data_IF_910557932569
#
_entry.id   IF_910557932569
#
_cell.length_a   1.000
_cell.length_b   1.000
_cell.length_c   1.000
_cell.angle_alpha   90.00
_cell.angle_beta   90.00
_cell.angle_gamma   90.00
#
_symmetry.space_group_name_H-M   'P 1'
#
loop_
_entity.id
_entity.type
_entity.pdbx_description
1 polymer ?
#
# COMPACT_ATOMS: atom_id res chain seq x y z
N UNK A 1 54.99 -57.59 32.43
CA UNK A 1 53.86 -57.73 33.12
C UNK A 1 53.12 -56.17 32.72
N UNK A 2 52.54 -56.24 31.46
CA UNK A 2 51.10 -56.35 31.48
C UNK A 2 49.99 -55.57 32.47
N UNK A 3 49.98 -54.50 32.09
CA UNK A 3 48.41 -53.93 31.46
C UNK A 3 48.35 -52.64 31.10
N UNK A 4 47.51 -52.76 30.01
CA UNK A 4 46.83 -51.77 29.08
C UNK A 4 45.52 -51.58 29.98
N UNK A 5 44.99 -50.43 29.95
CA UNK A 5 43.06 -49.78 29.91
C UNK A 5 43.55 -48.60 30.05
N UNK A 6 43.15 -47.78 28.97
CA UNK A 6 42.58 -47.66 27.88
C UNK A 6 41.26 -46.42 28.77
N UNK A 7 40.86 -45.43 27.44
CA UNK A 7 39.47 -44.41 27.59
C UNK A 7 40.35 -43.02 27.73
N UNK A 8 40.00 -41.71 27.50
CA UNK A 8 39.31 -41.56 26.44
C UNK A 8 39.35 -39.74 25.47
N UNK A 9 38.69 -39.56 24.48
CA UNK A 9 38.87 -38.52 24.15
C UNK A 9 39.90 -37.00 24.12
N UNK A 10 40.29 -36.57 22.89
CA UNK A 10 39.08 -35.41 22.12
C UNK A 10 40.54 -35.28 20.91
N UNK A 11 39.58 -35.97 19.66
CA UNK A 11 39.41 -34.90 18.84
C UNK A 11 40.50 -33.94 18.07
N UNK A 12 40.57 -34.47 17.07
CA UNK A 12 41.00 -33.50 15.46
C UNK A 12 40.97 -32.08 15.77
N UNK A 13 41.97 -31.06 15.37
CA UNK A 13 42.45 -29.75 15.40
C UNK A 13 42.63 -29.98 13.44
N UNK A 14 41.03 -29.69 12.81
CA UNK A 14 41.27 -29.69 11.23
C UNK A 14 41.16 -28.32 11.30
N UNK A 15 42.51 -28.10 10.58
CA UNK A 15 42.55 -26.27 10.07
C UNK A 15 42.11 -26.53 9.19
N UNK A 16 41.11 -25.55 8.06
CA UNK A 16 40.74 -25.67 6.90
C UNK A 16 41.41 -24.21 6.19
N UNK A 17 41.91 -24.70 5.33
CA UNK A 17 42.72 -23.91 4.49
C UNK A 17 42.07 -22.61 3.60
N UNK A 18 42.70 -21.62 4.03
CA UNK A 18 42.05 -20.12 3.37
C UNK A 18 42.30 -20.45 1.70
N UNK A 19 40.87 -20.84 1.39
CA UNK A 19 40.94 -20.70 0.12
C UNK A 19 39.68 -19.63 -0.49
N UNK A 20 40.81 -18.32 -0.63
CA UNK A 20 40.45 -17.21 -1.64
C UNK A 20 39.87 -16.92 -2.45
N UNK A 21 38.68 -16.94 -2.34
CA UNK A 21 38.25 -16.68 -3.62
C UNK A 21 38.79 -15.11 -4.04
N UNK A 22 38.72 -14.66 -5.77
CA UNK A 22 39.72 -13.22 -6.04
C UNK A 22 37.54 -13.22 -6.25
N UNK A 23 37.52 -12.17 -5.33
CA UNK A 23 35.95 -11.51 -5.54
C UNK A 23 36.27 -10.11 -6.30
N UNK A 24 35.85 -10.53 -7.67
CA UNK A 24 35.76 -9.01 -8.56
C UNK A 24 34.65 -8.56 -8.13
N UNK A 25 35.31 -7.34 -7.62
CA UNK A 25 34.32 -5.86 -7.76
C UNK A 25 34.13 -5.35 -8.83
N UNK A 26 33.09 -6.07 -9.63
CA UNK A 26 32.52 -5.09 -10.54
C UNK A 26 31.36 -4.74 -9.78
N UNK A 27 31.07 -3.72 -9.24
CA UNK A 27 30.22 -2.85 -8.44
C UNK A 27 28.91 -2.78 -10.24
N UNK A 28 28.15 -3.90 -9.96
CA UNK A 28 27.29 -3.90 -10.85
C UNK A 28 26.20 -2.67 -10.50
N UNK A 29 26.60 -1.28 -11.37
CA UNK A 29 25.54 -0.32 -11.54
C UNK A 29 24.14 -1.08 -11.72
N UNK A 30 23.45 -1.22 -10.03
CA UNK A 30 22.06 -1.37 -10.08
C UNK A 30 21.18 -0.54 -11.18
N UNK A 31 20.37 -1.31 -12.09
CA UNK A 31 19.65 -0.81 -12.84
C UNK A 31 18.88 0.63 -11.88
N UNK A 32 18.81 1.65 -12.75
CA UNK A 32 18.33 2.56 -12.24
C UNK A 32 16.78 2.20 -11.59
N UNK A 33 16.27 2.70 -10.72
CA UNK A 33 14.97 2.19 -10.01
C UNK A 33 13.92 2.79 -10.85
N UNK A 34 13.24 1.71 -11.49
CA UNK A 34 12.09 1.87 -12.61
C UNK A 34 11.00 3.05 -11.75
N UNK A 35 11.02 4.05 -12.17
CA UNK A 35 9.85 4.70 -11.80
C UNK A 35 8.77 4.46 -12.22
N UNK A 36 7.70 3.63 -11.25
CA UNK A 36 6.53 3.47 -12.01
C UNK A 36 5.97 4.92 -11.99
N UNK A 37 5.04 4.28 -13.45
CA UNK A 37 4.17 5.79 -13.96
C UNK A 37 2.57 5.49 -13.60
N UNK A 38 1.62 6.66 -13.64
CA UNK A 38 0.57 6.66 -13.62
C UNK A 38 0.44 6.23 -14.88
N UNK A 39 -0.67 5.19 -14.97
CA UNK A 39 -1.32 4.61 -16.09
C UNK A 39 -2.79 5.42 -16.56
N UNK A 40 -3.68 5.46 -17.93
CA UNK A 40 -4.91 5.74 -18.10
C UNK A 40 -5.33 5.36 -17.49
N UNK A 41 -6.73 5.84 -17.08
CA UNK A 41 -7.58 5.42 -16.04
C UNK A 41 -9.05 4.70 -17.01
N UNK A 42 -8.00 3.60 -17.82
CA UNK A 42 -9.05 3.10 -18.84
C UNK A 42 -9.97 1.74 -17.62
N UNK A 43 -9.24 1.36 -16.78
CA UNK A 43 -9.48 -0.05 -15.91
C UNK A 43 -10.10 0.21 -14.75
N UNK A 44 -10.45 -0.12 -13.82
CA UNK A 44 -10.41 -0.25 -12.33
C UNK A 44 -8.86 -0.32 -12.10
N UNK A 45 -8.24 -1.33 -12.38
CA UNK A 45 -7.00 -1.60 -12.02
C UNK A 45 -6.13 -0.80 -11.95
N UNK A 46 -6.06 -0.16 -13.16
CA UNK A 46 -4.77 1.11 -13.30
C UNK A 46 -5.38 2.09 -12.27
N UNK A 47 -6.95 2.63 -12.25
CA UNK A 47 -7.45 3.44 -10.79
C UNK A 47 -6.58 2.87 -9.62
N UNK A 48 -6.86 1.78 -9.11
CA UNK A 48 -5.92 1.03 -7.99
C UNK A 48 -4.79 1.37 -8.21
N UNK A 49 -3.95 1.13 -9.34
CA UNK A 49 -2.61 1.09 -9.31
C UNK A 49 -2.23 2.56 -9.25
N UNK A 50 -3.05 3.86 -9.51
CA UNK A 50 -2.51 5.20 -9.48
C UNK A 50 -2.96 5.48 -8.18
N UNK A 51 -3.67 5.37 -7.73
CA UNK A 51 -4.16 5.22 -6.11
C UNK A 51 -3.01 4.83 -5.30
N UNK A 52 -2.65 3.81 -5.29
CA UNK A 52 -1.17 3.45 -4.66
C UNK A 52 -0.24 4.26 -4.85
N UNK A 53 0.23 4.36 -6.19
CA UNK A 53 1.19 5.58 -6.46
C UNK A 53 1.32 7.18 -6.13
N UNK A 54 -0.34 7.42 -6.26
CA UNK A 54 -0.57 8.76 -5.56
C UNK A 54 -0.32 9.03 -4.10
N UNK A 55 -0.54 7.54 -3.22
CA UNK A 55 -0.02 7.66 -1.73
C UNK A 55 1.64 7.79 -1.72
N UNK A 56 1.98 6.77 -2.39
CA UNK A 56 3.41 6.54 -2.19
C UNK A 56 4.56 7.85 -2.29
N UNK A 57 3.58 8.99 -3.42
CA UNK A 57 4.24 10.18 -4.07
C UNK A 57 3.77 11.14 -2.80
N UNK A 58 2.97 10.91 -2.10
CA UNK A 58 2.21 12.27 -1.72
C UNK A 58 1.11 13.18 -3.12
N UNK A 59 1.28 12.81 -3.70
CA UNK A 59 0.29 13.29 -5.25
C UNK A 59 -0.92 13.54 -5.42
N UNK A 60 -1.05 14.48 -4.81
CA UNK A 60 -2.58 15.05 -4.25
C UNK A 60 -3.31 15.15 -5.70
N UNK A 61 -2.69 15.72 -6.61
CA UNK A 61 -3.37 16.51 -7.96
C UNK A 61 -3.77 14.63 -8.93
N UNK A 62 -3.13 13.97 -8.84
CA UNK A 62 -3.10 12.57 -9.27
C UNK A 62 -4.55 11.76 -8.43
N UNK A 63 -3.79 11.65 -6.90
CA UNK A 63 -5.18 11.46 -6.28
C UNK A 63 -6.52 11.78 -6.26
N UNK A 64 -7.19 13.07 -6.58
CA UNK A 64 -8.59 13.98 -6.64
C UNK A 64 -8.70 13.48 -7.60
N UNK A 65 -8.18 13.39 -8.75
CA UNK A 65 -8.40 12.76 -10.72
C UNK A 65 -8.79 11.55 -10.43
N UNK A 66 -8.86 10.82 -9.83
CA UNK A 66 -9.38 9.16 -9.24
C UNK A 66 -10.80 9.01 -8.85
N UNK A 67 -11.34 9.91 -8.51
CA UNK A 67 -12.76 10.17 -7.75
C UNK A 67 -13.92 10.91 -8.92
N UNK A 68 -14.96 10.22 -8.79
CA UNK A 68 -16.26 10.94 -9.16
C UNK A 68 -16.51 12.39 -8.40
N UNK A 69 -17.58 13.24 -8.61
CA UNK A 69 -17.79 14.68 -7.82
C UNK A 69 -18.76 13.55 -6.77
N UNK A 70 -19.88 12.76 -7.18
CA UNK A 70 -20.58 11.63 -6.45
C UNK A 70 -20.20 10.73 -5.33
N UNK A 71 -19.15 11.24 -5.40
CA UNK A 71 -18.30 10.02 -4.44
C UNK A 71 -18.57 9.83 -2.65
N UNK A 72 -18.51 8.87 -2.34
CA UNK A 72 -18.95 8.47 -0.62
C UNK A 72 -17.79 7.42 -0.61
N UNK A 73 -17.20 7.64 0.36
CA UNK A 73 -15.98 6.67 1.82
C UNK A 73 -17.14 6.71 3.22
N UNK A 74 -17.38 5.40 3.29
CA UNK A 74 -17.91 4.93 4.71
C UNK A 74 -17.38 4.23 5.34
N UNK A 75 -16.61 4.37 6.29
CA UNK A 75 -15.97 4.09 7.26
C UNK A 75 -16.83 3.04 7.39
N UNK A 76 -15.62 1.94 8.49
CA UNK A 76 -15.86 0.33 9.08
C UNK A 76 -17.43 0.48 10.09
N UNK A 77 -18.15 0.10 9.68
CA UNK A 77 -18.94 -0.55 10.96
C UNK A 77 -18.21 -0.21 12.67
N UNK A 78 -17.24 -1.05 12.54
CA UNK A 78 -16.60 -1.25 13.95
C UNK A 78 -16.31 0.32 14.19
N UNK A 79 -15.74 1.32 13.59
CA UNK A 79 -15.11 2.50 14.08
C UNK A 79 -15.80 3.07 13.93
N UNK A 80 -17.44 2.90 13.35
CA UNK A 80 -18.70 4.40 13.97
C UNK A 80 -19.21 4.06 15.23
N UNK A 81 -19.08 2.87 15.73
CA UNK A 81 -19.36 2.03 17.06
C UNK A 81 -18.24 2.72 17.67
N UNK A 82 -17.33 2.28 17.65
CA UNK A 82 -16.53 2.40 18.46
C UNK A 82 -15.87 3.72 18.87
N UNK A 83 -16.10 5.09 17.93
CA UNK A 83 -16.23 5.82 17.87
C UNK A 83 -17.34 7.14 17.30
N UNK A 84 -17.90 7.05 18.22
CA UNK A 84 -19.29 7.51 18.05
C UNK A 84 -19.14 9.32 17.27
N UNK A 85 -17.79 9.90 17.49
CA UNK A 85 -17.36 11.29 16.54
C UNK A 85 -17.65 11.16 15.59
N UNK A 86 -17.24 10.13 14.68
CA UNK A 86 -16.78 9.29 13.38
C UNK A 86 -18.50 9.09 13.13
N UNK A 87 -18.63 10.17 11.52
CA UNK A 87 -19.52 10.01 10.79
C UNK A 87 -19.62 8.97 9.97
N UNK A 88 -20.65 8.00 10.03
CA UNK A 88 -20.63 6.85 8.86
C UNK A 88 -20.06 7.26 7.71
N UNK A 89 -20.13 7.96 7.27
CA UNK A 89 -19.57 8.57 5.53
C UNK A 89 -19.13 9.95 5.31
N UNK A 90 -18.17 9.93 4.80
CA UNK A 90 -17.95 11.32 3.99
C UNK A 90 -17.40 11.64 2.87
N UNK A 91 -17.88 13.01 2.25
CA UNK A 91 -17.56 13.02 0.50
C UNK A 91 -16.35 13.29 0.09
N UNK A 92 -16.61 13.44 -1.08
CA UNK A 92 -15.34 14.03 -1.60
C UNK A 92 -14.48 15.52 -0.84
N UNK A 93 -15.00 15.48 -0.99
CA UNK A 93 -14.71 17.20 -0.17
C UNK A 93 -13.80 16.87 1.56
N UNK A 94 -14.64 16.32 2.37
CA UNK A 94 -13.74 15.88 3.59
C UNK A 94 -12.54 15.22 3.20
N UNK A 95 -12.99 13.82 2.42
CA UNK A 95 -11.59 12.84 2.03
C UNK A 95 -10.44 13.97 0.87
N UNK A 96 -10.58 14.78 0.21
CA UNK A 96 -9.91 15.62 0.10
C UNK A 96 -8.94 16.57 1.35
N UNK A 97 -9.39 17.20 2.02
CA UNK A 97 -9.41 17.82 3.16
C UNK A 97 -8.42 16.73 3.85
N UNK A 98 -8.50 15.87 4.84
CA UNK A 98 -7.81 14.90 5.17
C UNK A 98 -6.47 14.40 4.21
N UNK A 99 -6.73 13.99 3.37
CA UNK A 99 -5.93 13.23 2.47
C UNK A 99 -4.34 14.70 2.04
N UNK A 100 -5.30 15.90 1.74
CA UNK A 100 -4.18 16.72 1.63
C UNK A 100 -3.71 16.54 2.35
N UNK A 101 -4.47 17.19 3.93
CA UNK A 101 -3.64 17.46 5.58
C UNK A 101 -2.37 16.29 5.30
N UNK A 102 -2.55 14.97 5.48
CA UNK A 102 -2.01 14.16 5.71
C UNK A 102 -0.25 14.37 4.12
N UNK A 103 -0.46 14.55 3.24
CA UNK A 103 0.28 14.79 1.99
C UNK A 103 1.12 16.02 2.05
N UNK A 104 0.21 17.19 2.78
CA UNK A 104 1.12 18.29 2.87
C UNK A 104 2.19 18.40 4.29
N UNK A 105 1.62 17.44 4.88
CA UNK A 105 2.60 17.61 6.25
C UNK A 105 3.83 17.52 6.43
N UNK A 106 4.64 18.03 6.65
CA UNK A 106 5.98 18.33 6.22
C UNK A 106 6.45 17.03 7.34
N UNK A 107 6.02 16.78 8.73
CA UNK A 107 6.60 15.75 9.42
C UNK A 107 6.50 14.26 8.88
N UNK A 108 5.44 14.17 7.70
CA UNK A 108 4.88 12.65 7.10
C UNK A 108 6.57 12.92 6.11
N UNK A 109 7.45 11.59 6.63
CA UNK A 109 8.69 11.74 5.18
C UNK A 109 7.77 10.27 4.23
N UNK A 110 7.34 9.41 4.18
CA UNK A 110 7.07 8.76 3.32
C UNK A 110 5.58 8.12 4.22
N UNK A 111 4.89 7.58 3.07
CA UNK A 111 3.83 7.16 2.65
C UNK A 111 3.93 5.83 2.18
N UNK A 112 3.51 4.42 2.29
CA UNK A 112 3.62 3.09 1.74
C UNK A 112 2.86 2.46 2.10
N UNK A 113 1.57 2.35 0.81
CA UNK A 113 0.51 1.12 0.50
C UNK A 113 0.77 0.21 -0.35
N UNK A 114 0.68 -1.04 0.88
CA UNK A 114 0.80 -2.56 -0.05
C UNK A 114 -0.60 -2.93 0.39
N UNK A 115 -0.94 -3.90 -0.51
CA UNK A 115 -2.38 -4.40 -0.49
C UNK A 115 -2.11 -5.87 -1.86
N UNK A 116 -3.39 -6.75 -1.94
CA UNK A 116 -4.24 -7.78 -2.38
C UNK A 116 -5.26 -7.25 -3.27
N UNK A 117 -5.05 -7.33 -4.20
CA UNK A 117 -6.58 -6.86 -5.45
C UNK A 117 -7.08 -8.25 -5.67
N UNK A 118 -8.15 -8.11 -5.36
CA UNK A 118 -9.28 -9.52 -5.43
C UNK A 118 -9.84 -9.24 -7.08
N UNK A 119 -10.48 -10.04 -7.41
CA UNK A 119 -11.29 -10.50 -8.94
C UNK A 119 -12.38 -9.09 -8.44
N UNK A 120 -12.39 -8.64 -10.07
CA UNK A 120 -13.50 -7.79 -10.49
C UNK A 120 -15.46 -8.47 -10.40
N UNK A 121 -16.21 -8.16 -9.56
CA UNK A 121 -17.28 -8.12 -9.60
C UNK A 121 -18.44 -7.38 -9.69
N UNK A 122 -19.74 -7.50 -9.52
CA UNK A 122 -20.89 -6.50 -10.42
C UNK A 122 -21.21 -5.80 -8.43
N UNK A 123 -21.28 -4.36 -8.96
CA UNK A 123 -21.63 -3.73 -7.64
C UNK A 123 -23.03 -3.64 -7.06
N UNK A 124 -23.08 -3.64 -5.98
CA UNK A 124 -24.30 -3.13 -5.22
C UNK A 124 -24.89 -1.97 -5.34
N UNK A 125 -24.20 -1.03 -5.53
CA UNK A 125 -24.30 0.03 -5.54
C UNK A 125 -25.05 0.72 -7.01
N UNK A 126 -26.17 1.46 -7.15
CA UNK A 126 -26.82 1.48 -7.83
C UNK A 126 -26.22 2.79 -9.23
N UNK A 127 -25.03 3.73 -8.08
CA UNK A 127 -24.17 4.33 -9.01
C UNK A 127 -22.71 4.07 -9.52
N UNK A 128 -22.81 2.80 -9.60
CA UNK A 128 -21.47 2.07 -10.00
C UNK A 128 -21.83 0.90 -10.80
N UNK A 129 -20.91 -0.03 -11.66
CA UNK A 129 -21.23 -0.47 -12.14
C UNK A 129 -20.16 -2.00 -11.57
N UNK A 130 -18.82 -1.78 -11.30
CA UNK A 130 -18.04 -2.78 -10.64
C UNK A 130 -17.95 -2.58 -9.26
N UNK A 131 -17.29 -3.81 -8.64
CA UNK A 131 -16.64 -3.50 -7.08
C UNK A 131 -15.02 -4.26 -7.50
N UNK A 132 -14.83 -4.05 -6.70
CA UNK A 132 -13.01 -4.85 -6.15
C UNK A 132 -12.70 -5.11 -4.64
N UNK A 133 -12.66 -5.79 -4.40
CA UNK A 133 -12.38 -6.47 -2.63
C UNK A 133 -10.62 -6.07 -3.27
N UNK A 134 -10.26 -5.20 -1.77
CA UNK A 134 -8.68 -5.07 -1.99
C UNK A 134 -8.59 -5.95 -0.02
N UNK A 135 -7.81 -6.58 -0.07
CA UNK A 135 -7.23 -7.27 1.36
C UNK A 135 -5.65 -7.14 1.50
N UNK A 136 -5.29 -7.62 3.02
CA UNK A 136 -4.48 -7.51 3.30
C UNK A 136 -3.71 -5.52 2.63
N UNK A 137 -4.60 -4.64 3.07
CA UNK A 137 -3.98 -3.28 3.19
C UNK A 137 -3.13 -3.05 4.22
N UNK A 138 -2.04 -2.82 3.79
CA UNK A 138 -0.98 -2.02 4.78
C UNK A 138 -0.73 -0.66 4.33
N UNK A 139 -1.34 0.18 5.53
CA UNK A 139 -0.50 1.82 5.31
C UNK A 139 0.60 1.97 6.32
N UNK A 140 1.25 2.15 5.88
CA UNK A 140 2.85 2.59 6.61
C UNK A 140 2.92 4.21 6.58
N UNK A 141 2.80 4.79 7.73
CA UNK A 141 2.70 6.39 7.27
C UNK A 141 4.14 6.22 8.21
N UNK A 142 5.38 6.94 8.22
CA UNK A 142 6.59 6.94 8.35
C UNK A 142 6.66 8.96 9.36
N UNK A 143 6.22 9.22 10.32
CA UNK A 143 6.31 10.59 10.96
C UNK A 143 7.53 11.18 11.71
N UNK A 144 7.97 12.02 11.20
CA UNK A 144 9.66 12.50 12.37
C UNK A 144 9.06 13.68 12.80
N UNK A 145 9.02 13.53 14.16
CA UNK A 145 9.14 14.20 14.99
C UNK A 145 9.91 15.59 15.15
N UNK A 146 9.31 16.81 15.12
CA UNK A 146 9.92 18.11 14.59
C UNK A 146 10.57 18.83 15.50
N UNK A 147 10.90 17.97 17.16
CA UNK A 147 11.19 18.45 18.56
C UNK A 147 12.42 17.41 18.45
N UNK A 148 12.54 16.54 18.24
CA UNK A 148 13.41 15.20 18.98
C UNK A 148 13.84 14.42 17.59
N UNK A 149 13.25 14.63 17.00
CA UNK A 149 13.66 13.90 15.06
C UNK A 149 13.50 12.21 14.64
N UNK A 150 12.51 11.29 16.42
CA UNK A 150 12.37 10.69 16.31
C UNK A 150 11.42 10.45 15.27
N UNK A 151 11.88 9.09 14.57
CA UNK A 151 10.65 8.44 13.73
C UNK A 151 9.62 7.16 14.35
N UNK A 152 8.90 8.00 14.01
CA UNK A 152 7.49 7.00 14.13
C UNK A 152 6.95 6.13 13.16
N UNK A 153 6.54 4.85 13.31
CA UNK A 153 6.12 4.43 12.08
C UNK A 153 4.61 3.70 13.06
N UNK A 154 3.71 4.54 12.16
CA UNK A 154 1.76 3.92 12.04
C UNK A 154 2.03 3.08 11.14
N UNK A 155 1.56 2.00 11.76
CA UNK A 155 1.02 0.60 10.17
C UNK A 155 -0.44 0.27 11.01
N UNK A 156 -1.20 0.77 9.79
CA UNK A 156 -2.83 0.58 9.26
C UNK A 156 -3.00 -0.68 8.75
N UNK A 157 -4.48 -1.57 8.99
CA UNK A 157 -4.23 -2.66 8.28
C UNK A 157 -5.67 -3.01 8.10
N UNK A 158 -5.83 -3.49 6.93
CA UNK A 158 -7.15 -3.21 6.27
C UNK A 158 -7.91 -4.50 5.42
N UNK A 159 -8.94 -4.24 4.96
CA UNK A 159 -9.71 -4.72 3.47
C UNK A 159 -10.59 -3.63 3.74
N UNK A 160 -10.24 -3.12 2.11
CA UNK A 160 -11.81 -2.14 1.53
C UNK A 160 -12.64 -2.38 0.21
N UNK A 161 -13.87 -2.40 0.11
CA UNK A 161 -14.10 -2.75 -1.69
C UNK A 161 -14.28 -1.53 -1.88
N UNK A 162 -13.64 -1.40 -3.14
CA UNK A 162 -13.82 -0.08 -3.99
C UNK A 162 -14.65 -0.30 -5.04
N UNK A 163 -15.48 0.59 -5.90
CA UNK A 163 -16.73 0.40 -6.82
C UNK A 163 -16.16 1.45 -7.52
N UNK A 164 -16.90 1.26 -9.00
CA UNK A 164 -16.20 2.36 -9.92
C UNK A 164 -17.22 2.21 -10.66
N UNK A 165 -17.39 3.42 -11.83
CA UNK A 165 -18.40 3.73 -13.13
C UNK A 165 -17.72 3.89 -14.07
N UNK A 166 -17.88 4.05 -15.22
CA UNK A 166 -17.36 4.30 -16.48
C UNK A 166 -17.90 5.68 -16.37
N UNK A 167 -16.87 6.76 -16.54
CA UNK A 167 -17.33 8.30 -16.95
C UNK A 167 -18.01 8.23 -18.80
N UNK A 168 -18.38 9.55 -19.14
CA UNK A 168 -18.38 9.89 -20.12
C UNK A 168 -17.51 10.65 -21.55
N UNK A 169 -16.48 10.64 -20.69
CA UNK A 169 -15.26 11.00 -21.36
C UNK A 169 -14.60 9.55 -21.49
N UNK A 170 -13.56 10.15 -22.81
CA UNK A 170 -12.47 8.96 -23.38
C UNK A 170 -11.60 9.43 -23.62
N UNK A 171 -10.37 8.97 -23.58
CA UNK A 171 -8.74 8.98 -23.87
C UNK A 171 -8.76 9.69 -25.55
N UNK A 172 -7.83 9.77 -26.38
CA UNK A 172 -7.21 10.18 -27.73
C UNK A 172 -7.88 9.13 -28.16
N UNK A 173 -6.97 8.03 -27.99
CA UNK A 173 -7.45 6.63 -28.53
C UNK A 173 -8.45 5.96 -28.51
N UNK A 174 -10.09 6.81 -27.76
CA UNK A 174 -11.18 6.54 -27.94
C UNK A 174 -11.77 5.51 -26.33
N UNK A 175 -10.70 5.22 -25.40
CA UNK A 175 -11.09 4.09 -24.38
C UNK A 175 -12.05 5.05 -23.33
N UNK A 176 -12.90 4.33 -22.70
CA UNK A 176 -13.67 5.03 -21.45
C UNK A 176 -13.16 5.29 -20.24
N UNK A 177 -13.34 6.33 -19.39
CA UNK A 177 -12.35 6.71 -18.37
C UNK A 177 -12.91 5.77 -17.34
N UNK A 178 -12.29 5.77 -16.35
CA UNK A 178 -13.38 5.13 -15.13
C UNK A 178 -12.73 6.51 -13.94
N UNK A 179 -13.93 6.23 -12.77
CA UNK A 179 -13.93 7.03 -11.53
C UNK A 179 -13.99 5.66 -10.24
N UNK A 180 -13.56 5.95 -9.13
CA UNK A 180 -13.93 5.39 -8.22
C UNK A 180 -15.25 5.98 -8.01
N UNK A 181 -16.23 6.00 -7.37
CA UNK A 181 -17.53 6.08 -6.70
C UNK A 181 -18.26 6.19 -5.64
N UNK A 182 -17.33 4.99 -5.14
CA UNK A 182 -17.63 4.49 -3.76
C UNK A 182 -16.11 3.74 -3.11
N UNK A 183 -16.05 4.08 -1.79
CA UNK A 183 -14.59 3.33 -1.04
C UNK A 183 -15.27 2.91 0.27
N UNK A 184 -15.59 1.71 0.43
CA UNK A 184 -16.26 1.06 1.61
C UNK A 184 -15.37 0.66 2.46
N UNK A 185 -14.34 0.71 3.55
CA UNK A 185 -13.77 0.50 4.61
C UNK A 185 -14.27 -0.92 5.10
N UNK A 186 -13.61 -1.72 5.75
CA UNK A 186 -13.97 -3.00 5.73
C UNK A 186 -13.26 -3.33 7.01
N UNK A 187 -13.74 -3.95 8.34
CA UNK A 187 -13.16 -4.16 9.18
C UNK A 187 -12.19 -5.66 8.79
N UNK A 188 -11.07 -5.97 9.01
CA UNK A 188 -10.15 -7.32 9.21
C UNK A 188 -10.97 -7.98 10.00
N UNK A 189 -11.26 -8.59 8.72
CA UNK A 189 -11.81 -10.44 9.36
C UNK A 189 -9.98 -10.64 9.57
N UNK A 190 -9.87 -11.05 10.68
CA UNK A 190 -8.59 -11.95 10.80
C UNK A 190 -8.60 -12.99 10.38
N UNK A 191 -7.88 -13.98 10.04
CA UNK A 191 -7.82 -15.27 9.66
C UNK A 191 -8.39 -15.73 11.11
#
# INVERSE_FOLDING_TARGET
MQNLKAIRWIILLIIPLVAGCPWSTESGKLPPPVTEKFLERTSPENLLHNFGLAWERKNFEEYILLFSEDYTFFFSDVDVEEHPDIPPSWGLEQDKEATRGLFEDTNVEDVELDWVVGPREESEFAQADVKILVTNIYLTVNIRDPEDGVLTTNIIQGAADFHFRKTEETTAEGDTLWHIVVWKDLTTVGP
#
